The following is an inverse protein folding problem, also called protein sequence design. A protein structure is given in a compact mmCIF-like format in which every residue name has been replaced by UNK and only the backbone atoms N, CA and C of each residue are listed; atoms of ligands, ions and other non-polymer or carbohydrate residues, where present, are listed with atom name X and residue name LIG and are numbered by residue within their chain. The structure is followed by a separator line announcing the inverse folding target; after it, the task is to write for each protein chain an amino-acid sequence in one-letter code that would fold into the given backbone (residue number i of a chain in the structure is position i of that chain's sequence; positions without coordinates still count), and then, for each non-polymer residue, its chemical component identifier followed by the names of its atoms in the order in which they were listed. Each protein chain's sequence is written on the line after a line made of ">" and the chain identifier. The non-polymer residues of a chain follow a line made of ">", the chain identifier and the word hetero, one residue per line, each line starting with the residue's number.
data_IF_150756711984
#
_entry.id   IF_150756711984
#
_cell.length_a   1.000
_cell.length_b   1.000
_cell.length_c   1.000
_cell.angle_alpha   90.00
_cell.angle_beta   90.00
_cell.angle_gamma   90.00
#
_symmetry.space_group_name_H-M   'P 1'
#
loop_
_entity.id
_entity.type
_entity.pdbx_description
1 polymer ?
#
# COMPACT_ATOMS: atom_id res chain seq x y z
N UNK A 1 -13.67 -14.17 28.15
CA UNK A 1 -12.70 -14.54 26.97
C UNK A 1 -12.87 -13.55 25.85
N UNK A 2 -11.86 -12.53 26.08
CA UNK A 2 -10.49 -12.42 26.34
C UNK A 2 -10.04 -13.01 24.89
N UNK A 3 -10.26 -12.23 23.89
CA UNK A 3 -9.41 -11.85 22.08
C UNK A 3 -10.00 -11.29 21.38
N UNK A 4 -9.35 -10.07 20.66
CA UNK A 4 -9.64 -9.76 19.78
C UNK A 4 -10.43 -8.00 20.62
N UNK A 5 -9.51 -7.36 21.83
CA UNK A 5 -9.44 -6.10 22.31
C UNK A 5 -8.87 -5.41 20.59
N UNK A 6 -10.08 -5.39 19.37
CA UNK A 6 -9.67 -4.34 18.40
C UNK A 6 -10.01 -3.15 19.03
N UNK A 7 -8.66 -2.34 19.28
CA UNK A 7 -9.06 -1.09 19.43
C UNK A 7 -9.98 -0.17 18.44
N UNK A 8 -11.05 0.49 18.75
CA UNK A 8 -12.09 0.59 17.93
C UNK A 8 -11.68 2.06 17.47
N UNK A 9 -10.61 2.93 17.69
CA UNK A 9 -9.67 3.85 17.61
C UNK A 9 -8.91 3.32 16.02
N UNK A 10 -8.05 2.36 16.48
CA UNK A 10 -7.50 2.31 14.79
C UNK A 10 -8.28 1.90 13.89
N UNK A 11 -9.50 1.18 14.22
CA UNK A 11 -10.57 0.28 12.88
C UNK A 11 -11.20 1.28 11.95
N UNK A 12 -11.59 2.73 13.15
CA UNK A 12 -11.62 3.86 12.26
C UNK A 12 -10.94 4.03 11.91
N UNK A 13 -9.93 4.63 12.34
CA UNK A 13 -9.04 5.48 11.76
C UNK A 13 -8.32 5.00 10.12
N UNK A 14 -8.04 3.49 10.14
CA UNK A 14 -8.09 3.06 9.04
C UNK A 14 -9.25 3.03 8.04
N UNK A 15 -10.44 2.98 8.36
CA UNK A 15 -11.95 3.58 7.57
C UNK A 15 -11.95 4.93 6.80
N UNK A 16 -11.13 5.62 7.64
CA UNK A 16 -11.77 7.04 7.60
C UNK A 16 -10.36 7.31 6.44
N UNK A 17 -8.80 7.08 6.92
CA UNK A 17 -7.35 6.80 5.23
C UNK A 17 -7.95 6.10 4.40
N UNK A 18 -8.80 4.98 4.07
CA UNK A 18 -9.50 4.49 3.30
C UNK A 18 -10.48 5.34 2.68
N UNK A 19 -11.35 5.81 3.03
CA UNK A 19 -12.32 6.81 2.90
C UNK A 19 -11.65 7.93 1.99
N UNK A 20 -10.57 9.25 2.40
CA UNK A 20 -10.03 10.00 2.08
C UNK A 20 -9.28 9.37 0.60
N UNK A 21 -8.51 8.04 0.71
CA UNK A 21 -7.37 8.06 -0.75
C UNK A 21 -9.01 6.93 -1.31
N UNK A 22 -10.45 6.91 -1.06
CA UNK A 22 -11.08 6.87 -2.52
C UNK A 22 -11.64 8.15 -2.99
N UNK A 23 -11.49 8.99 -2.15
CA UNK A 23 -11.88 10.43 -2.53
C UNK A 23 -10.70 10.96 -3.28
N UNK A 24 -9.72 10.87 -3.20
CA UNK A 24 -8.27 11.16 -3.83
C UNK A 24 -8.28 10.67 -5.34
N UNK A 25 -8.69 9.23 -5.32
CA UNK A 25 -9.23 8.06 -6.29
C UNK A 25 -9.55 8.65 -7.73
N UNK A 26 -11.16 9.23 -6.89
CA UNK A 26 -12.20 9.46 -7.51
C UNK A 26 -12.04 11.16 -8.47
N UNK A 27 -11.53 11.75 -7.48
CA UNK A 27 -11.07 13.03 -7.99
C UNK A 27 -10.45 12.88 -9.13
N UNK A 28 -8.61 12.26 -8.86
CA UNK A 28 -8.13 11.80 -9.98
C UNK A 28 -8.56 11.38 -11.26
N UNK A 29 -9.75 10.23 -11.24
CA UNK A 29 -10.14 9.33 -12.41
C UNK A 29 -11.49 10.74 -12.87
N UNK A 30 -12.04 11.48 -12.30
CA UNK A 30 -12.39 12.32 -12.86
C UNK A 30 -11.99 13.64 -13.49
N UNK A 31 -10.69 13.75 -13.11
CA UNK A 31 -9.68 14.85 -13.90
C UNK A 31 -9.24 13.69 -15.08
N UNK A 32 -9.86 12.42 -15.26
CA UNK A 32 -8.76 11.50 -16.40
C UNK A 32 -9.76 11.49 -17.75
N UNK A 33 -11.14 11.70 -16.95
CA UNK A 33 -11.89 11.36 -17.31
C UNK A 33 -12.69 9.96 -17.88
N UNK A 34 -11.96 9.04 -16.75
CA UNK A 34 -12.11 7.55 -16.35
C UNK A 34 -10.54 6.86 -17.18
N UNK A 35 -9.62 7.79 -17.46
CA UNK A 35 -8.04 7.18 -18.46
C UNK A 35 -7.73 6.70 -17.19
N UNK A 36 -7.17 5.89 -17.28
CA UNK A 36 -5.61 5.40 -16.55
C UNK A 36 -4.47 6.15 -16.80
N UNK A 37 -4.30 6.81 -17.88
CA UNK A 37 -3.19 7.62 -18.27
C UNK A 37 -3.09 9.24 -17.97
N UNK A 38 -3.68 9.54 -16.12
CA UNK A 38 -2.91 10.42 -15.92
C UNK A 38 -2.12 9.74 -14.72
N UNK A 39 -1.99 8.50 -14.35
CA UNK A 39 -0.83 8.38 -13.09
C UNK A 39 0.52 7.88 -14.19
N UNK A 40 0.20 7.95 -15.39
CA UNK A 40 1.58 8.61 -16.29
C UNK A 40 1.80 9.56 -17.26
N UNK A 41 0.84 10.45 -16.88
CA UNK A 41 0.74 11.59 -17.71
C UNK A 41 1.72 12.83 -18.04
N UNK A 42 2.65 12.73 -16.30
CA UNK A 42 3.67 13.85 -16.64
C UNK A 42 4.56 12.96 -16.04
N UNK A 43 6.34 13.57 -16.08
CA UNK A 43 7.28 12.83 -15.20
C UNK A 43 6.98 12.50 -13.77
N UNK A 44 6.45 14.07 -13.10
CA UNK A 44 6.54 14.00 -12.23
C UNK A 44 5.20 13.04 -11.20
N UNK A 45 4.50 12.86 -11.94
CA UNK A 45 3.23 11.84 -11.34
C UNK A 45 3.78 10.57 -11.72
N UNK A 46 4.51 9.96 -12.75
CA UNK A 46 5.25 8.86 -12.73
C UNK A 46 6.07 8.76 -12.03
N UNK A 47 6.76 9.96 -11.99
CA UNK A 47 8.32 9.55 -10.57
C UNK A 47 7.38 8.89 -9.02
N UNK A 48 6.55 10.02 -8.74
CA UNK A 48 5.83 9.73 -7.63
C UNK A 48 5.31 8.67 -7.37
N UNK A 49 4.36 8.05 -8.78
CA UNK A 49 3.87 6.42 -8.77
C UNK A 49 4.44 5.70 -8.80
N UNK A 50 5.56 5.75 -9.28
CA UNK A 50 6.51 4.88 -9.58
C UNK A 50 6.99 4.51 -7.45
N UNK A 51 7.16 5.63 -7.18
CA UNK A 51 8.27 5.60 -5.93
C UNK A 51 6.74 4.88 -4.88
N UNK A 52 5.52 5.19 -4.80
CA UNK A 52 4.78 4.39 -4.22
C UNK A 52 4.67 3.04 -4.40
N UNK A 53 4.72 2.61 -5.99
CA UNK A 53 4.46 1.15 -6.46
C UNK A 53 5.77 0.74 -5.37
N UNK A 54 7.12 0.86 -5.63
CA UNK A 54 7.91 0.66 -4.95
C UNK A 54 8.11 0.04 -3.35
N UNK A 55 7.30 1.01 -2.90
CA UNK A 55 7.21 0.96 -1.32
C UNK A 55 6.02 0.13 -1.35
N UNK A 56 4.94 -0.06 -1.70
CA UNK A 56 4.21 -1.15 -1.29
C UNK A 56 4.64 -2.33 -1.86
N UNK A 57 5.56 -2.48 -2.79
CA UNK A 57 6.10 -3.99 -3.25
C UNK A 57 6.98 -3.88 -2.83
N UNK A 58 7.93 -3.40 -2.03
CA UNK A 58 9.18 -3.59 -1.02
C UNK A 58 8.99 -4.58 -0.15
N UNK A 59 8.02 -4.62 1.10
CA UNK A 59 7.31 -5.74 1.81
C UNK A 59 6.81 -7.26 1.19
N UNK A 60 6.39 -6.94 -0.10
CA UNK A 60 5.81 -8.22 -0.30
C UNK A 60 7.19 -9.28 -1.16
N UNK A 61 7.87 -8.05 -1.86
CA UNK A 61 9.01 -9.25 -2.29
C UNK A 61 10.23 -9.64 -1.33
N UNK A 62 10.19 -8.73 -0.41
CA UNK A 62 11.15 -9.08 0.95
C UNK A 62 10.73 -10.44 1.25
N UNK A 63 9.44 -10.34 1.76
CA UNK A 63 8.83 -11.22 2.17
C UNK A 63 8.63 -12.73 1.24
N UNK A 64 8.35 -12.74 0.20
CA UNK A 64 8.55 -13.64 -1.31
C UNK A 64 9.71 -14.17 -1.32
N UNK A 65 11.31 -12.81 -1.25
CA UNK A 65 12.29 -13.46 -1.36
C UNK A 65 12.80 -14.64 -0.36
N UNK A 66 12.51 -13.65 1.40
CA UNK A 66 12.85 -14.90 2.07
C UNK A 66 12.43 -16.37 2.24
N UNK A 67 10.86 -16.36 1.67
CA UNK A 67 10.41 -17.71 1.37
C UNK A 67 11.48 -18.73 0.23
N UNK A 68 11.63 -17.86 -0.62
CA UNK A 68 12.38 -18.11 -1.57
C UNK A 68 14.10 -18.84 -1.21
N UNK A 69 14.52 -17.85 -0.48
CA UNK A 69 15.98 -18.01 0.11
C UNK A 69 15.95 -18.91 1.51
N UNK A 70 15.07 -20.22 1.33
CA UNK A 70 14.65 -20.89 2.89
C UNK A 70 15.62 -21.06 3.83
N UNK A 71 15.51 -20.35 4.79
CA UNK A 71 15.66 -20.58 6.17
C UNK A 71 17.20 -20.99 6.14
N UNK A 72 17.99 -19.44 6.22
CA UNK A 72 18.88 -19.72 7.90
C UNK A 72 18.44 -19.45 9.18
N UNK A 73 18.57 -20.47 9.87
CA UNK A 73 17.97 -20.32 11.31
C UNK A 73 19.48 -19.94 11.74
N UNK A 74 19.56 -19.00 12.42
CA UNK A 74 20.24 -18.48 13.11
C UNK A 74 19.73 -19.16 14.41
N UNK A 75 19.88 -19.66 15.11
CA UNK A 75 19.71 -20.27 16.64
C UNK A 75 20.82 -20.32 17.03
N UNK A 76 21.48 -18.87 17.82
CA UNK A 76 22.09 -19.31 18.87
C UNK A 76 21.50 -18.23 20.12
N UNK A 77 21.10 -18.92 21.19
CA UNK A 77 21.47 -19.37 22.38
C UNK A 77 21.44 -17.88 23.00
#
# INVERSE_FOLDING_TARGET
>A
FKKLDYPIAPLVLAMVIGDKAEDAFRQSMIFSQGSLSIFWSNPLVSTLMAIGLTLLVMPVIGSLVRRLRGTKATSTV
#
